data_IF_295659541067
#
_entry.id   IF_295659541067
#
_cell.length_a   1.000
_cell.length_b   1.000
_cell.length_c   1.000
_cell.angle_alpha   90.00
_cell.angle_beta   90.00
_cell.angle_gamma   90.00
#
_symmetry.space_group_name_H-M   'P 1'
#
loop_
_entity.id
_entity.type
_entity.pdbx_description
1 polymer ?
#
# COMPACT_ATOMS: atom_id res chain seq x y z
N UNK A 1 -26.05 -10.44 -12.76
CA UNK A 1 -26.94 -9.39 -11.61
C UNK A 1 -26.36 -8.21 -11.31
N UNK A 2 -26.81 -7.11 -11.70
CA UNK A 2 -26.51 -5.96 -11.11
C UNK A 2 -25.57 -5.65 -10.44
N UNK A 3 -24.11 -4.82 -10.82
CA UNK A 3 -23.39 -4.20 -10.16
C UNK A 3 -23.96 -2.81 -10.23
N UNK A 4 -24.23 -2.51 -8.77
CA UNK A 4 -24.67 -0.85 -8.57
C UNK A 4 -23.28 -0.30 -8.21
N UNK A 5 -23.24 0.74 -9.09
CA UNK A 5 -21.66 1.66 -8.85
C UNK A 5 -22.57 2.62 -7.42
N UNK A 6 -21.73 3.34 -6.58
CA UNK A 6 -22.14 4.61 -6.31
C UNK A 6 -21.07 5.26 -5.82
N UNK A 7 -20.56 6.46 -6.26
CA UNK A 7 -19.75 7.77 -6.31
C UNK A 7 -18.80 7.87 -4.96
N UNK A 8 -18.18 8.57 -4.96
CA UNK A 8 -17.32 9.15 -3.80
C UNK A 8 -17.93 10.54 -3.17
N UNK A 9 -18.15 10.26 -1.63
CA UNK A 9 -18.45 12.18 -1.35
C UNK A 9 -17.43 12.58 -1.01
N UNK A 10 -17.31 14.14 -1.11
CA UNK A 10 -16.48 15.20 -1.23
C UNK A 10 -17.04 15.93 0.01
N UNK A 11 -15.92 16.34 1.09
CA UNK A 11 -16.31 17.25 1.98
C UNK A 11 -17.52 17.74 2.71
N UNK A 12 -17.34 17.64 3.80
CA UNK A 12 -17.93 18.38 5.28
C UNK A 12 -17.26 17.79 6.32
N UNK A 13 -16.36 18.65 7.38
CA UNK A 13 -16.20 20.09 7.61
C UNK A 13 -15.40 19.99 8.90
N UNK A 14 -14.55 20.96 9.05
CA UNK A 14 -13.67 20.83 10.32
C UNK A 14 -14.01 21.44 11.24
N UNK A 15 -14.54 20.72 12.43
CA UNK A 15 -14.81 21.10 13.32
C UNK A 15 -14.34 20.29 14.62
N UNK A 16 -13.16 21.21 14.91
CA UNK A 16 -12.93 21.39 16.45
C UNK A 16 -12.53 20.52 17.75
N UNK A 17 -11.38 20.11 17.79
CA UNK A 17 -11.43 19.62 19.69
C UNK A 17 -12.26 20.81 20.11
N UNK A 18 -13.00 20.25 21.28
CA UNK A 18 -13.16 20.69 22.21
C UNK A 18 -12.26 20.22 23.26
N UNK A 19 -11.26 21.21 24.30
CA UNK A 19 -10.90 20.73 25.65
C UNK A 19 -11.81 19.97 26.47
N UNK A 20 -11.42 19.14 27.82
CA UNK A 20 -12.57 19.36 28.70
C UNK A 20 -12.53 20.56 29.70
N UNK A 21 -13.89 21.37 29.81
CA UNK A 21 -14.23 22.23 31.22
C UNK A 21 -13.65 22.09 32.19
N UNK A 22 -12.63 23.04 32.22
CA UNK A 22 -12.33 22.76 33.83
C UNK A 22 -13.56 23.47 34.09
N UNK A 23 -14.05 23.10 35.62
CA UNK A 23 -15.32 23.61 36.17
C UNK A 23 -14.37 24.20 37.62
N UNK A 24 -14.30 25.61 37.34
CA UNK A 24 -14.47 26.71 38.80
C UNK A 24 -14.71 26.57 39.71
N UNK A 25 -14.03 26.25 40.94
CA UNK A 25 -14.48 26.27 42.26
C UNK A 25 -14.79 27.70 42.67
N UNK A 26 -16.10 27.80 42.66
CA UNK A 26 -16.84 29.27 43.45
C UNK A 26 -17.38 28.29 44.84
N UNK A 27 -16.93 28.96 45.89
CA UNK A 27 -17.18 29.12 47.09
C UNK A 27 -19.26 29.33 46.96
N UNK A 28 -19.70 29.04 47.81
CA UNK A 28 -20.91 29.32 48.99
C UNK A 28 -20.87 29.12 50.15
N UNK A 29 -20.75 30.68 50.95
CA UNK A 29 -20.57 30.60 51.71
C UNK A 29 -21.90 30.22 52.51
N UNK A 30 -22.25 29.46 53.96
CA UNK A 30 -22.86 29.44 54.77
C UNK A 30 -23.12 30.84 55.50
N UNK A 31 -24.21 31.26 55.27
CA UNK A 31 -24.76 32.58 56.13
C UNK A 31 -26.30 31.94 56.71
N UNK A 32 -26.32 32.79 58.20
CA UNK A 32 -27.08 32.29 58.89
C UNK A 32 -28.67 32.57 58.86
N UNK A 33 -29.19 31.61 59.11
CA UNK A 33 -30.67 32.31 59.18
C UNK A 33 -31.95 31.54 60.44
N UNK A 34 -31.70 31.73 61.36
CA UNK A 34 -32.28 31.46 62.23
C UNK A 34 -33.65 31.73 62.14
N UNK A 35 -34.25 30.43 62.85
CA UNK A 35 -35.92 30.51 62.58
C UNK A 35 -36.58 29.23 64.02
N UNK A 36 -36.38 29.99 64.77
CA UNK A 36 -36.95 29.50 66.17
C UNK A 36 -38.07 28.74 66.24
N UNK A 37 -38.28 27.69 66.14
CA UNK A 37 -39.45 27.30 66.72
C UNK A 37 -39.07 26.08 68.26
N UNK A 38 -39.57 25.99 69.30
CA UNK A 38 -39.56 25.14 70.62
C UNK A 38 -40.08 24.26 70.80
N UNK A 39 -40.13 22.85 70.72
CA UNK A 39 -41.12 22.17 70.94
C UNK A 39 -40.50 20.24 70.80
N UNK A 40 -39.71 20.08 71.65
CA UNK A 40 -39.71 18.72 73.05
C UNK A 40 -39.58 17.57 71.79
N UNK A 41 -38.39 16.87 71.67
CA UNK A 41 -38.13 15.50 72.24
C UNK A 41 -36.50 15.34 71.66
N UNK A 42 -36.04 15.35 72.83
CA UNK A 42 -34.45 14.48 72.83
C UNK A 42 -34.29 13.21 72.95
N UNK A 43 -34.32 12.59 71.72
CA UNK A 43 -33.35 11.42 71.39
C UNK A 43 -33.67 10.82 70.00
N UNK A 44 -34.53 11.10 69.39
CA UNK A 44 -34.73 10.57 67.83
C UNK A 44 -34.14 11.32 66.96
N UNK A 45 -33.39 12.32 67.44
CA UNK A 45 -32.58 13.17 66.54
C UNK A 45 -31.08 12.37 65.86
N UNK A 46 -30.33 11.98 66.47
CA UNK A 46 -29.17 11.43 67.25
C UNK A 46 -28.78 10.32 65.83
N UNK A 47 -29.19 9.14 65.94
CA UNK A 47 -29.37 8.16 65.16
C UNK A 47 -29.71 8.30 63.33
N UNK A 48 -30.66 8.81 63.59
CA UNK A 48 -31.48 8.59 62.34
C UNK A 48 -31.34 9.29 61.37
N UNK A 49 -30.31 10.26 61.03
CA UNK A 49 -29.69 10.32 60.20
C UNK A 49 -28.47 9.85 59.41
N UNK A 50 -27.64 9.15 60.40
CA UNK A 50 -26.82 8.29 60.13
C UNK A 50 -27.63 7.25 59.31
N UNK A 51 -28.58 6.61 60.13
CA UNK A 51 -29.43 5.42 59.42
C UNK A 51 -29.99 5.72 58.03
N UNK A 52 -30.29 7.03 58.02
CA UNK A 52 -30.73 7.23 56.64
C UNK A 52 -30.20 7.44 55.35
N UNK A 53 -28.18 8.12 55.91
CA UNK A 53 -27.38 8.17 55.06
C UNK A 53 -27.12 6.64 54.63
N UNK A 54 -26.76 5.40 55.40
CA UNK A 54 -26.29 4.32 55.44
C UNK A 54 -27.03 3.72 54.30
N UNK A 55 -28.86 3.62 54.81
CA UNK A 55 -29.78 3.33 53.93
C UNK A 55 -29.94 3.58 52.70
N UNK A 56 -29.53 5.09 52.06
CA UNK A 56 -29.39 5.73 50.65
C UNK A 56 -28.16 5.04 50.33
N UNK A 57 -26.90 4.43 50.63
CA UNK A 57 -25.84 4.36 50.23
C UNK A 57 -26.04 2.80 49.83
N UNK A 58 -26.92 1.88 50.67
CA UNK A 58 -27.05 0.23 50.38
C UNK A 58 -27.97 0.24 49.43
N UNK A 59 -29.10 1.28 48.73
CA UNK A 59 -30.10 1.95 47.71
C UNK A 59 -29.28 2.03 46.54
N UNK A 60 -27.68 1.86 46.55
CA UNK A 60 -27.42 2.41 45.42
C UNK A 60 -27.09 0.85 44.33
N UNK A 61 -27.50 1.86 42.86
CA UNK A 61 -27.21 0.18 41.94
C UNK A 61 -26.19 -0.25 41.48
N UNK A 62 -25.88 -1.50 41.73
CA UNK A 62 -24.77 -2.35 41.15
C UNK A 62 -24.50 -2.05 39.92
N UNK A 63 -22.66 -1.91 39.28
CA UNK A 63 -22.34 -1.46 38.24
C UNK A 63 -22.54 -2.69 37.28
N UNK A 64 -22.92 -2.10 36.07
CA UNK A 64 -23.43 -2.86 34.50
C UNK A 64 -22.01 -3.08 34.26
N UNK A 65 -21.98 -3.87 32.75
CA UNK A 65 -20.97 -3.92 31.75
C UNK A 65 -21.79 -3.50 30.34
N UNK A 66 -21.11 -2.86 30.01
CA UNK A 66 -21.59 -2.31 28.44
C UNK A 66 -20.01 -2.28 27.78
N UNK A 67 -20.08 -2.98 26.83
CA UNK A 67 -18.94 -3.41 25.75
C UNK A 67 -18.78 -2.37 24.73
N UNK A 68 -17.64 -1.28 25.16
CA UNK A 68 -18.13 0.02 23.95
C UNK A 68 -16.88 -1.26 22.52
N UNK A 69 -16.23 -1.97 22.58
CA UNK A 69 -15.49 -2.49 21.48
C UNK A 69 -15.74 -3.53 20.67
N UNK A 70 -17.25 -4.10 21.30
CA UNK A 70 -17.99 -5.59 20.38
C UNK A 70 -18.43 -5.01 19.04
N UNK A 71 -18.70 -4.03 18.68
CA UNK A 71 -19.22 -3.24 17.54
C UNK A 71 -18.15 -3.30 16.15
N UNK A 72 -16.96 -2.81 17.09
CA UNK A 72 -15.76 -2.01 16.26
C UNK A 72 -14.68 -3.81 16.07
N UNK A 73 -14.68 -4.58 16.99
CA UNK A 73 -14.05 -5.63 16.56
C UNK A 73 -15.01 -6.46 15.48
N UNK A 74 -16.43 -6.52 15.63
CA UNK A 74 -17.21 -7.63 14.80
C UNK A 74 -16.79 -6.33 13.30
N UNK A 75 -17.08 -5.14 13.32
CA UNK A 75 -16.54 -5.37 12.02
C UNK A 75 -15.37 -5.02 11.41
N UNK A 76 -14.44 -5.03 12.36
CA UNK A 76 -13.03 -5.58 11.58
C UNK A 76 -13.16 -6.96 10.83
N UNK A 77 -12.84 -8.18 11.82
CA UNK A 77 -13.08 -9.39 11.68
C UNK A 77 -14.26 -9.35 10.43
N UNK A 78 -15.11 -9.03 10.16
CA UNK A 78 -16.25 -9.03 8.82
C UNK A 78 -15.60 -8.34 7.45
N UNK A 79 -14.39 -7.48 8.10
CA UNK A 79 -13.63 -6.65 6.52
C UNK A 79 -12.68 -7.52 6.21
N UNK A 80 -12.14 -8.17 7.30
CA UNK A 80 -10.66 -8.59 7.38
C UNK A 80 -9.45 -7.90 6.45
N UNK A 81 -8.68 -8.68 6.16
CA UNK A 81 -7.21 -8.08 5.68
C UNK A 81 -7.32 -7.86 3.91
N UNK A 82 -8.31 -8.84 3.14
CA UNK A 82 -8.13 -9.21 2.27
C UNK A 82 -7.23 -10.25 1.72
N UNK A 83 -7.39 -11.08 0.31
CA UNK A 83 -6.03 -11.42 -0.70
C UNK A 83 -5.41 -11.04 -1.24
N UNK A 84 -4.09 -10.88 -1.19
CA UNK A 84 -3.07 -10.58 -2.28
C UNK A 84 -3.50 -10.84 -3.89
N UNK A 85 -3.70 -9.93 -4.42
CA UNK A 85 -3.79 -10.37 -6.35
C UNK A 85 -2.46 -9.67 -6.73
N UNK A 86 -1.99 -10.27 -7.60
CA UNK A 86 -0.37 -10.06 -7.87
C UNK A 86 -0.98 -9.33 -9.34
N UNK A 87 -0.55 -7.77 -9.81
CA UNK A 87 -0.66 -6.87 -10.69
C UNK A 87 -0.29 -7.15 -11.86
N UNK A 88 1.14 -7.69 -11.76
CA UNK A 88 1.94 -7.97 -13.09
C UNK A 88 2.59 -9.71 -12.90
N UNK A 89 1.85 -10.11 -11.92
CA UNK A 89 2.07 -11.70 -12.51
C UNK A 89 2.00 -11.80 -13.94
N UNK A 90 1.29 -11.93 -14.35
CA UNK A 90 1.00 -12.06 -15.85
C UNK A 90 1.98 -11.43 -16.88
N UNK A 91 2.29 -10.22 -16.31
CA UNK A 91 3.42 -9.66 -17.25
C UNK A 91 4.97 -10.18 -17.23
N UNK A 92 5.14 -10.66 -15.51
CA UNK A 92 6.47 -11.51 -15.48
C UNK A 92 6.59 -12.69 -16.53
N UNK A 93 4.96 -13.41 -16.54
CA UNK A 93 4.70 -14.96 -16.56
C UNK A 93 5.33 -14.68 -18.33
N UNK A 94 4.52 -13.49 -18.70
CA UNK A 94 4.77 -13.47 -20.30
C UNK A 94 6.20 -12.99 -20.85
N UNK A 95 6.93 -12.24 -20.22
CA UNK A 95 8.22 -12.28 -20.20
C UNK A 95 9.08 -13.56 -20.52
N UNK A 96 9.40 -14.04 -18.94
CA UNK A 96 9.98 -15.28 -18.18
C UNK A 96 9.82 -16.04 -19.79
N UNK A 97 8.45 -16.50 -20.49
CA UNK A 97 7.83 -17.32 -21.47
C UNK A 97 8.41 -16.67 -22.82
N UNK A 98 8.67 -15.67 -22.92
CA UNK A 98 9.67 -15.08 -24.14
C UNK A 98 10.88 -14.82 -24.12
N UNK A 99 11.91 -14.90 -22.93
CA UNK A 99 12.29 -15.59 -22.67
C UNK A 99 13.46 -16.44 -22.48
N UNK A 100 12.67 -17.34 -22.31
CA UNK A 100 12.60 -18.79 -21.95
C UNK A 100 13.29 -19.22 -23.51
N UNK A 101 11.93 -18.69 -24.35
CA UNK A 101 11.78 -19.32 -25.46
C UNK A 101 12.34 -18.32 -26.84
N UNK A 102 13.23 -17.42 -26.53
CA UNK A 102 14.25 -16.90 -27.18
C UNK A 102 14.65 -17.44 -28.03
N UNK A 103 14.58 -17.68 -29.74
CA UNK A 103 15.56 -18.27 -30.43
C UNK A 103 16.54 -17.69 -30.74
N UNK A 104 17.84 -18.69 -30.87
CA UNK A 104 19.57 -17.72 -30.76
C UNK A 104 19.14 -16.59 -32.01
N UNK A 105 20.33 -16.16 -32.05
CA UNK A 105 20.27 -14.99 -33.07
C UNK A 105 20.54 -15.84 -34.49
N UNK A 106 19.94 -15.84 -35.42
CA UNK A 106 19.91 -16.21 -37.01
C UNK A 106 19.65 -14.48 -37.98
N UNK A 107 20.71 -14.14 -38.89
CA UNK A 107 21.12 -13.25 -39.48
C UNK A 107 20.97 -14.23 -41.09
N UNK A 108 20.30 -13.70 -41.90
CA UNK A 108 20.41 -14.63 -43.17
C UNK A 108 20.72 -13.25 -44.89
N UNK A 109 21.48 -12.72 -44.85
CA UNK A 109 22.25 -11.97 -45.91
C UNK A 109 20.90 -11.45 -47.28
N UNK A 110 20.82 -13.52 -47.49
CA UNK A 110 20.33 -13.61 -49.17
C UNK A 110 18.35 -13.44 -48.57
N UNK A 111 17.84 -13.27 -47.52
CA UNK A 111 16.41 -12.88 -47.21
C UNK A 111 16.46 -11.54 -46.94
N UNK A 112 17.31 -10.57 -46.13
CA UNK A 112 17.41 -9.19 -46.32
C UNK A 112 17.23 -8.47 -47.33
N UNK A 113 15.67 -7.99 -47.69
CA UNK A 113 15.60 -6.87 -48.54
C UNK A 113 16.70 -5.59 -48.36
N UNK A 114 16.99 -5.47 -47.25
CA UNK A 114 17.85 -3.93 -47.62
C UNK A 114 18.99 -4.56 -47.82
N UNK A 115 19.73 -5.76 -47.99
CA UNK A 115 20.85 -6.34 -48.41
C UNK A 115 20.44 -5.77 -49.87
N UNK A 116 19.86 -6.97 -50.15
CA UNK A 116 19.57 -6.82 -51.45
C UNK A 116 19.27 -5.87 -52.16
N UNK A 117 18.82 -4.61 -51.87
CA UNK A 117 18.74 -3.50 -52.46
C UNK A 117 20.59 -3.02 -52.29
N UNK A 118 21.04 -2.99 -51.86
CA UNK A 118 22.20 -2.58 -51.58
C UNK A 118 22.94 -3.44 -52.17
N UNK A 119 22.91 -4.34 -52.69
CA UNK A 119 23.85 -5.06 -53.36
C UNK A 119 23.54 -4.71 -54.93
N UNK A 120 22.08 -4.71 -55.06
CA UNK A 120 21.87 -4.46 -56.72
C UNK A 120 21.95 -3.06 -56.67
N UNK A 121 22.53 -1.91 -56.12
CA UNK A 121 23.12 -0.41 -56.45
C UNK A 121 24.33 -0.64 -56.36
N UNK A 122 25.33 -1.49 -55.49
CA UNK A 122 26.60 -1.74 -55.52
C UNK A 122 26.81 -1.97 -56.94
N UNK A 123 25.93 -3.30 -57.55
CA UNK A 123 26.56 -3.80 -58.44
C UNK A 123 26.36 -2.74 -59.92
N UNK A 124 24.87 -2.22 -59.96
CA UNK A 124 25.17 -1.08 -60.85
C UNK A 124 26.50 0.19 -61.06
N UNK A 125 26.79 0.13 -59.84
CA UNK A 125 27.46 1.39 -59.27
C UNK A 125 28.99 0.99 -59.66
N UNK A 126 29.22 0.21 -59.30
CA UNK A 126 30.09 -0.37 -59.96
C UNK A 126 30.50 -1.01 -61.26
N UNK A 127 29.46 -1.26 -62.05
CA UNK A 127 29.41 -1.58 -63.52
C UNK A 127 29.98 0.08 -64.09
N UNK A 128 28.90 0.72 -63.52
CA UNK A 128 29.07 2.10 -64.23
C UNK A 128 31.22 2.45 -63.95
N UNK A 129 31.21 2.36 -63.04
CA UNK A 129 32.55 2.89 -62.55
C UNK A 129 33.73 2.20 -63.78
N UNK A 130 33.24 1.00 -63.34
CA UNK A 130 34.20 0.11 -64.31
C UNK A 130 34.10 0.67 -65.63
N UNK A 131 32.78 0.96 -66.25
CA UNK A 131 32.85 2.02 -67.74
C UNK A 131 33.65 2.96 -67.78
N UNK A 132 33.57 3.84 -66.50
CA UNK A 132 33.99 4.91 -66.78
C UNK A 132 35.43 5.14 -66.59
N UNK A 133 36.22 4.38 -65.86
CA UNK A 133 37.64 3.59 -65.56
C UNK A 133 38.50 3.27 -66.80
N UNK A 134 37.48 2.25 -67.81
CA UNK A 134 37.71 1.79 -69.09
C UNK A 134 37.70 2.50 -70.00
N UNK A 135 36.63 3.53 -70.51
CA UNK A 135 36.49 4.49 -71.53
C UNK A 135 37.48 6.08 -71.02
N UNK A 136 37.94 6.64 -69.29
CA UNK A 136 39.25 6.81 -69.29
C UNK A 136 40.70 6.19 -70.14
N UNK A 137 40.72 5.16 -69.43
CA UNK A 137 42.15 4.45 -69.58
C UNK A 137 42.07 4.41 -71.38
N UNK A 138 41.08 4.04 -72.02
CA UNK A 138 40.84 3.89 -73.21
C UNK A 138 40.99 5.06 -73.93
N UNK A 139 41.04 6.29 -73.35
CA UNK A 139 41.12 7.62 -73.68
C UNK A 139 42.53 7.96 -73.54
N UNK A 140 43.05 7.89 -72.66
CA UNK A 140 44.38 7.76 -72.58
C UNK A 140 44.88 7.06 -73.60
N UNK A 141 45.00 5.74 -73.86
CA UNK A 141 45.93 5.31 -74.57
C UNK A 141 45.88 5.04 -76.31
N UNK A 142 45.17 5.94 -76.67
CA UNK A 142 44.96 6.07 -78.11
C UNK A 142 43.06 5.29 -78.57
N UNK A 143 42.50 5.18 -77.75
CA UNK A 143 41.12 4.43 -78.00
C UNK A 143 40.89 3.24 -78.45
N UNK A 144 41.79 2.17 -78.60
CA UNK A 144 41.77 1.18 -78.35
C UNK A 144 41.70 0.48 -77.55
N UNK A 145 40.55 -0.14 -76.93
CA UNK A 145 40.48 -1.15 -75.68
C UNK A 145 41.50 -1.63 -75.32
N UNK A 146 42.44 -1.51 -74.49
CA UNK A 146 43.57 -1.93 -74.18
C UNK A 146 43.50 -2.74 -72.80
N UNK A 147 44.31 -3.91 -72.61
CA UNK A 147 44.27 -4.43 -71.66
C UNK A 147 44.69 -4.09 -70.46
N UNK A 148 45.09 -2.94 -70.66
CA UNK A 148 45.00 -1.77 -69.18
C UNK A 148 44.08 -1.16 -68.96
N UNK A 149 43.08 -0.87 -69.89
CA UNK A 149 41.57 -0.54 -69.61
C UNK A 149 40.84 -1.26 -68.77
N UNK A 150 40.91 -2.50 -69.91
CA UNK A 150 40.29 -3.83 -69.07
C UNK A 150 40.65 -3.82 -67.25
N UNK A 151 41.45 -3.94 -67.18
CA UNK A 151 42.51 -4.17 -66.14
C UNK A 151 42.16 -3.30 -64.97
N UNK A 152 42.17 -1.51 -65.38
CA UNK A 152 41.88 -0.56 -64.65
C UNK A 152 40.19 -0.43 -63.92
N UNK A 153 39.58 -1.02 -64.96
CA UNK A 153 37.88 -1.37 -64.97
C UNK A 153 37.39 -1.91 -64.20
N UNK A 154 38.42 -3.44 -64.41
CA UNK A 154 38.36 -4.46 -62.96
C UNK A 154 38.19 -4.33 -61.77
N UNK A 155 39.68 -2.94 -61.65
CA UNK A 155 40.24 -3.26 -60.31
C UNK A 155 39.01 -2.11 -59.73
N UNK A 156 38.34 -0.96 -60.19
CA UNK A 156 37.01 0.14 -59.94
C UNK A 156 35.70 -0.78 -59.51
N UNK A 157 35.52 -1.86 -60.28
CA UNK A 157 34.54 -2.64 -60.01
C UNK A 157 34.69 -3.49 -58.95
N UNK A 158 35.83 -3.93 -58.57
CA UNK A 158 36.30 -5.38 -57.19
C UNK A 158 35.96 -3.79 -56.56
N UNK A 159 36.80 -2.96 -56.31
CA UNK A 159 36.88 -2.00 -55.02
C UNK A 159 34.73 -1.52 -54.87
N UNK A 160 34.11 -1.19 -55.43
CA UNK A 160 32.88 -1.07 -55.08
C UNK A 160 32.18 -2.28 -54.47
N UNK A 161 32.49 -3.93 -54.72
CA UNK A 161 32.44 -5.03 -54.44
C UNK A 161 33.09 -5.03 -52.93
N UNK A 162 34.62 -4.99 -52.58
CA UNK A 162 34.68 -4.96 -51.09
C UNK A 162 33.96 -3.71 -50.46
N UNK A 163 33.29 -2.97 -50.67
CA UNK A 163 32.29 -1.66 -50.01
C UNK A 163 31.43 -2.39 -49.69
N UNK A 164 31.00 -3.04 -50.98
CA UNK A 164 29.11 -3.77 -50.67
C UNK A 164 29.73 -4.58 -49.29
N UNK A 165 30.89 -5.32 -49.09
CA UNK A 165 31.22 -7.03 -48.26
C UNK A 165 31.17 -6.24 -46.74
N UNK A 166 31.99 -4.86 -46.82
CA UNK A 166 32.31 -4.39 -45.55
C UNK A 166 30.72 -3.68 -45.30
N UNK A 167 29.74 -3.20 -45.83
CA UNK A 167 28.22 -3.05 -45.65
C UNK A 167 27.86 -4.22 -45.21
N UNK A 168 27.89 -5.18 -45.61
CA UNK A 168 27.30 -6.55 -45.34
C UNK A 168 27.78 -6.63 -43.93
N UNK A 169 28.67 -7.27 -43.62
CA UNK A 169 29.70 -7.08 -41.68
C UNK A 169 28.83 -6.17 -40.92
N UNK A 170 28.56 -4.70 -41.42
CA UNK A 170 27.98 -3.69 -40.59
C UNK A 170 26.27 -3.69 -40.39
N UNK A 171 25.69 -4.60 -41.60
CA UNK A 171 24.38 -4.95 -40.97
C UNK A 171 23.86 -6.02 -40.54
N UNK A 172 24.55 -7.14 -40.56
CA UNK A 172 25.00 -8.04 -39.55
C UNK A 172 24.95 -7.88 -38.28
N UNK A 173 26.07 -6.54 -37.72
CA UNK A 173 26.46 -6.34 -36.71
C UNK A 173 25.03 -5.45 -35.78
N UNK A 174 24.52 -4.67 -37.11
CA UNK A 174 23.49 -4.18 -36.35
C UNK A 174 22.22 -4.52 -36.21
N UNK A 175 21.98 -5.97 -37.01
CA UNK A 175 20.97 -6.99 -36.94
C UNK A 175 21.09 -7.64 -35.27
N UNK A 176 22.76 -8.22 -35.05
CA UNK A 176 23.04 -8.47 -33.72
C UNK A 176 23.21 -7.83 -32.75
N UNK A 177 23.39 -6.47 -33.26
CA UNK A 177 22.80 -4.82 -31.57
C UNK A 177 21.32 -5.40 -31.15
N UNK A 178 20.94 -5.07 -32.64
CA UNK A 178 19.39 -4.93 -31.93
C UNK A 178 18.34 -6.10 -31.48
N UNK A 179 18.93 -7.28 -31.80
CA UNK A 179 18.96 -8.84 -30.81
C UNK A 179 18.84 -8.58 -29.92
N UNK A 180 20.42 -8.23 -29.47
CA UNK A 180 20.95 -8.45 -28.04
C UNK A 180 19.98 -6.85 -27.05
N UNK A 181 20.01 -5.96 -27.63
CA UNK A 181 19.42 -4.64 -26.91
C UNK A 181 17.63 -5.00 -27.12
N UNK A 182 16.81 -6.18 -27.84
CA UNK A 182 15.54 -6.49 -27.46
C UNK A 182 15.60 -7.63 -26.67
N UNK A 183 16.85 -8.35 -26.06
CA UNK A 183 17.17 -9.66 -24.94
C UNK A 183 17.09 -8.56 -23.72
N UNK A 184 18.01 -7.48 -23.82
CA UNK A 184 18.07 -6.60 -22.59
C UNK A 184 17.34 -5.81 -22.31
N UNK A 185 16.37 -5.31 -23.40
CA UNK A 185 15.05 -4.84 -23.16
C UNK A 185 14.35 -5.61 -22.29
N UNK A 186 13.97 -6.65 -22.44
CA UNK A 186 12.39 -7.74 -21.68
C UNK A 186 12.94 -7.82 -20.32
N UNK A 187 14.64 -7.56 -20.35
CA UNK A 187 15.39 -8.49 -19.15
C UNK A 187 14.94 -7.60 -17.70
N UNK A 188 15.23 -6.10 -18.72
CA UNK A 188 15.11 -4.75 -18.04
C UNK A 188 13.75 -4.38 -17.14
N UNK A 189 12.84 -4.75 -18.14
CA UNK A 189 11.68 -5.46 -18.01
C UNK A 189 10.79 -6.05 -17.14
N UNK A 190 11.63 -7.15 -16.80
CA UNK A 190 11.49 -8.26 -16.43
C UNK A 190 11.64 -7.81 -14.40
N UNK A 191 13.08 -7.59 -14.58
CA UNK A 191 13.12 -6.88 -12.90
C UNK A 191 12.46 -5.79 -12.50
N UNK A 192 11.93 -4.65 -13.96
CA UNK A 192 11.09 -3.69 -13.03
C UNK A 192 9.52 -4.41 -12.98
N UNK A 193 9.20 -5.15 -13.35
CA UNK A 193 7.93 -5.74 -13.14
C UNK A 193 8.47 -6.30 -11.82
N UNK A 194 9.53 -7.28 -11.61
CA UNK A 194 9.69 -7.79 -10.52
C UNK A 194 9.19 -6.86 -9.04
N UNK A 195 10.46 -6.10 -8.92
CA UNK A 195 10.22 -5.07 -8.27
C UNK A 195 9.51 -3.91 -7.74
N UNK A 196 8.60 -3.86 -8.94
CA UNK A 196 7.34 -3.15 -8.80
C UNK A 196 6.19 -4.54 -7.63
N UNK A 197 6.16 -5.64 -8.32
CA UNK A 197 5.43 -6.65 -7.65
C UNK A 197 5.80 -7.15 -6.39
N UNK A 198 7.10 -7.05 -5.99
CA UNK A 198 7.69 -7.08 -4.67
C UNK A 198 7.21 -6.09 -3.36
N UNK A 199 7.62 -4.95 -4.26
CA UNK A 199 6.95 -3.63 -3.28
C UNK A 199 5.50 -3.79 -3.14
N UNK A 200 4.58 -3.92 -4.07
CA UNK A 200 3.05 -4.02 -3.71
C UNK A 200 2.61 -5.42 -2.64
N UNK A 201 3.37 -6.32 -2.78
CA UNK A 201 3.25 -7.29 -1.55
C UNK A 201 3.64 -7.26 -0.63
N UNK A 202 4.93 -6.56 -0.38
CA UNK A 202 5.35 -5.89 0.90
C UNK A 202 4.30 -4.80 1.85
N UNK A 203 3.98 -3.64 0.96
CA UNK A 203 2.84 -3.26 1.40
C UNK A 203 1.54 -3.74 1.75
N UNK A 204 1.17 -4.89 1.03
CA UNK A 204 -0.06 -6.04 1.14
C UNK A 204 0.50 -6.48 2.35
N UNK A 205 1.38 -6.39 3.01
CA UNK A 205 1.64 -7.71 4.49
C UNK A 205 1.62 -6.39 5.44
N UNK A 206 2.41 -5.33 4.35
CA UNK A 206 2.26 -4.44 6.39
C UNK A 206 0.64 -3.91 6.35
N UNK A 207 -0.33 -3.00 5.74
CA UNK A 207 -1.68 -3.52 5.82
C UNK A 207 -2.16 -4.11 6.55
N UNK A 208 -1.59 -5.97 6.25
CA UNK A 208 -2.20 -7.03 7.01
C UNK A 208 -1.76 -6.97 8.50
N UNK A 209 -0.85 -6.32 8.28
CA UNK A 209 0.48 -6.40 9.67
C UNK A 209 -0.46 -5.53 10.65
N UNK A 210 -0.85 -4.15 10.29
CA UNK A 210 -1.48 -3.06 10.87
C UNK A 210 -3.09 -3.35 10.79
N UNK A 211 -3.73 -4.32 10.14
CA UNK A 211 -5.11 -4.58 10.29
C UNK A 211 -5.01 -5.19 11.58
N UNK A 212 -4.20 -6.36 11.57
CA UNK A 212 -4.22 -7.30 13.12
C UNK A 212 -3.47 -6.44 14.39
N UNK A 213 -2.25 -5.66 14.37
CA UNK A 213 -2.21 -4.74 15.29
C UNK A 213 -3.83 -4.34 15.75
N UNK A 214 -4.09 -3.44 14.95
CA UNK A 214 -5.65 -2.53 15.39
C UNK A 214 -6.50 -3.33 16.08
N UNK A 215 -6.53 -4.97 15.44
CA UNK A 215 -7.44 -5.72 15.78
C UNK A 215 -7.17 -6.03 17.62
N UNK A 216 -5.76 -6.46 17.41
CA UNK A 216 -5.50 -6.75 19.00
C UNK A 216 -5.40 -5.69 20.11
N UNK A 217 -5.43 -4.69 19.39
CA UNK A 217 -5.36 -2.94 20.20
C UNK A 217 -7.31 -3.26 20.75
N UNK A 218 -8.28 -3.17 20.19
CA UNK A 218 -9.67 -3.18 20.31
C UNK A 218 -9.51 -4.33 21.14
N UNK A 219 -9.43 -5.71 20.96
CA UNK A 219 -9.63 -6.84 21.97
C UNK A 219 -8.57 -6.66 23.28
N UNK A 220 -7.38 -6.05 23.44
CA UNK A 220 -6.69 -5.39 24.31
C UNK A 220 -7.64 -4.10 25.36
N UNK A 221 -8.36 -3.67 24.70
CA UNK A 221 -9.57 -2.50 25.00
C UNK A 221 -10.84 -3.18 25.59
N UNK A 222 -10.74 -3.72 25.34
CA UNK A 222 -12.53 -4.57 25.59
C UNK A 222 -11.98 -5.35 26.77
N UNK A 223 -10.52 -6.41 26.46
CA UNK A 223 -10.26 -6.86 28.37
C UNK A 223 -10.00 -5.85 29.33
N UNK A 224 -9.46 -4.97 28.93
CA UNK A 224 -8.74 -3.84 29.84
C UNK A 224 -10.15 -3.19 30.72
N UNK A 225 -11.58 -3.02 30.09
CA UNK A 225 -12.57 -2.10 30.05
C UNK A 225 -13.78 -3.83 30.87
N UNK A 226 -13.05 -5.12 30.52
CA UNK A 226 -13.77 -5.82 31.43
C UNK A 226 -13.69 -6.30 32.67
N UNK A 227 -11.95 -6.05 32.66
CA UNK A 227 -11.56 -6.13 34.07
C UNK A 227 -11.79 -4.51 34.97
N UNK A 228 -11.44 -3.24 34.39
CA UNK A 228 -12.23 -2.45 35.26
C UNK A 228 -14.06 -2.79 35.86
N UNK A 229 -14.24 -2.83 34.61
CA UNK A 229 -15.76 -3.23 35.43
C UNK A 229 -16.14 -4.33 36.48
N UNK A 230 -15.27 -5.40 36.91
CA UNK A 230 -15.02 -6.49 37.58
C UNK A 230 -14.27 -5.68 38.56
N UNK A 231 -13.99 -4.96 38.93
CA UNK A 231 -13.12 -4.61 39.74
C UNK A 231 -13.99 -3.20 40.98
N UNK A 232 -14.87 -2.63 39.90
CA UNK A 232 -16.20 -2.12 40.02
C UNK A 232 -17.06 -3.03 40.95
N UNK A 233 -17.67 -3.87 40.89
CA UNK A 233 -18.55 -4.86 41.20
C UNK A 233 -17.47 -5.09 42.33
N UNK A 234 -16.41 -5.80 42.53
CA UNK A 234 -16.02 -6.07 43.61
C UNK A 234 -15.65 -5.07 44.43
N UNK A 235 -15.44 -3.89 44.33
CA UNK A 235 -15.96 -2.56 45.00
C UNK A 235 -16.81 -2.25 45.55
N UNK A 236 -18.02 -2.35 44.96
CA UNK A 236 -19.23 -2.19 44.99
C UNK A 236 -19.69 -2.94 46.18
N UNK A 237 -19.59 -4.63 45.92
CA UNK A 237 -20.03 -5.55 46.38
C UNK A 237 -19.36 -5.48 48.11
N UNK A 238 -17.64 -4.80 48.35
CA UNK A 238 -17.20 -4.51 49.53
C UNK A 238 -17.58 -3.10 50.10
N UNK A 239 -18.14 -2.49 49.35
CA UNK A 239 -19.00 -0.94 49.77
C UNK A 239 -20.25 -1.48 50.91
N UNK A 240 -21.05 -2.30 49.96
CA UNK A 240 -22.40 -2.42 50.45
C UNK A 240 -22.18 -3.61 51.92
N UNK A 241 -21.33 -4.07 51.75
CA UNK A 241 -20.99 -4.98 53.29
C UNK A 241 -20.70 -3.83 54.54
N UNK A 242 -19.92 -2.81 54.01
CA UNK A 242 -19.41 -1.72 55.08
C UNK A 242 -20.90 -1.21 55.05
N UNK A 243 -21.61 -0.81 54.17
CA UNK A 243 -22.55 -0.07 54.49
C UNK A 243 -23.78 -0.48 55.10
N UNK A 244 -24.19 -1.99 55.04
CA UNK A 244 -24.94 -2.76 55.52
C UNK A 244 -24.63 -2.91 57.29
N UNK A 245 -23.04 -2.88 57.32
CA UNK A 245 -22.30 -2.86 58.52
C UNK A 245 -22.54 -1.65 59.32
N UNK A 246 -22.47 -0.60 58.87
CA UNK A 246 -22.81 0.79 59.54
C UNK A 246 -24.43 0.97 59.93
N UNK A 247 -25.16 0.41 58.66
CA UNK A 247 -26.83 0.78 58.94
C UNK A 247 -27.38 -0.25 60.10
N UNK A 248 -26.59 -1.72 60.50
CA UNK A 248 -27.14 -1.81 61.22
C UNK A 248 -26.79 -1.65 62.84
N UNK A 249 -25.35 -1.04 62.41
CA UNK A 249 -24.44 -0.56 63.91
C UNK A 249 -25.72 0.76 64.57
N UNK A 250 -25.92 1.71 63.59
CA UNK A 250 -26.56 2.76 64.02
C UNK A 250 -28.27 2.46 64.24
N UNK A 251 -28.86 1.36 63.45
CA UNK A 251 -30.06 1.21 64.03
C UNK A 251 -30.17 0.08 65.04
N UNK A 252 -29.31 -0.62 65.36
CA UNK A 252 -28.98 -1.60 66.85
C UNK A 252 -28.86 -0.12 68.27
N UNK A 253 -27.85 0.93 68.38
CA UNK A 253 -28.08 1.91 68.92
C UNK A 253 -29.20 2.41 68.96
N UNK A 254 -29.92 2.52 67.79
CA UNK A 254 -31.06 3.55 68.30
C UNK A 254 -32.67 2.90 68.76
N UNK A 255 -32.38 1.31 68.75
CA UNK A 255 -33.41 0.47 69.46
C UNK A 255 -32.86 0.41 70.86
N UNK A 256 -31.75 0.59 71.14
CA UNK A 256 -31.06 0.48 72.59
C UNK A 256 -31.86 1.93 73.45
N UNK A 257 -31.54 3.28 72.64
CA UNK A 257 -31.68 4.25 73.23
C UNK A 257 -33.48 4.60 73.27
N UNK A 258 -34.31 3.92 72.84
CA UNK A 258 -35.81 4.03 72.89
C UNK A 258 -36.96 2.78 72.98
#
# INVERSE_FOLDING_TARGET
MAMVARKPLADADASVLTNPTETTTEETQATTGSGSGNGSSSSTSRYTKDISTAKSKLNAAKPTYTDTYASRIKKMETDGPGTYTSKYGQNIDSLLNKLNNRQAFQYNMSQDPLYQQLAAKYMSSGKQAMQDTMGQAAALTGGYGSSYASTAGSQAYQQHLNQLNDDAIELYSLAKSAYDTEGDNMRSNLSAYQTAESALRSNFESDRADYYNRLNSLRDGQSTEYQQYRDDVSDYDTEQERYWTQYKYWNDLWEDDN
#
